data_IF_318491730411
#
_entry.id   IF_318491730411
#
_cell.length_a   1.000
_cell.length_b   1.000
_cell.length_c   1.000
_cell.angle_alpha   90.00
_cell.angle_beta   90.00
_cell.angle_gamma   90.00
#
_symmetry.space_group_name_H-M   'P 1'
#
loop_
_entity.id
_entity.type
_entity.pdbx_description
1 polymer ?
#
# COMPACT_ATOMS: atom_id res chain seq x y z
N UNK A 1 -31.29 22.52 -31.50
CA UNK A 1 -32.21 21.46 -31.12
C UNK A 1 -32.09 21.53 -29.58
N UNK A 2 -32.21 21.82 -28.64
CA UNK A 2 -32.16 21.85 -27.10
C UNK A 2 -32.70 20.42 -26.86
N UNK A 3 -31.85 19.87 -26.41
CA UNK A 3 -31.89 18.17 -25.61
C UNK A 3 -32.86 18.71 -24.47
N UNK A 4 -33.40 18.31 -23.97
CA UNK A 4 -34.46 18.03 -23.19
C UNK A 4 -33.38 17.95 -21.65
N UNK A 5 -32.74 19.17 -21.25
CA UNK A 5 -32.14 19.16 -19.93
C UNK A 5 -33.27 18.90 -18.70
N UNK A 6 -33.52 17.58 -18.42
CA UNK A 6 -34.14 17.07 -17.26
C UNK A 6 -33.92 17.48 -16.17
N UNK A 7 -34.83 18.49 -15.87
CA UNK A 7 -33.58 18.63 -14.39
C UNK A 7 -33.45 18.13 -13.23
N UNK A 8 -34.06 17.10 -13.52
CA UNK A 8 -34.00 15.65 -12.31
C UNK A 8 -32.25 14.59 -12.42
N UNK A 9 -32.06 15.07 -14.01
CA UNK A 9 -30.78 14.65 -14.04
C UNK A 9 -29.41 15.80 -13.74
N UNK A 10 -29.53 16.89 -13.92
CA UNK A 10 -28.90 18.08 -13.02
C UNK A 10 -28.92 17.87 -12.03
N UNK A 11 -30.00 17.60 -11.10
CA UNK A 11 -30.22 17.08 -10.01
C UNK A 11 -29.50 15.86 -9.06
N UNK A 12 -29.07 15.13 -10.23
CA UNK A 12 -28.10 13.61 -9.97
C UNK A 12 -26.94 13.85 -10.04
N UNK A 13 -26.69 14.99 -10.31
CA UNK A 13 -24.59 15.05 -10.77
C UNK A 13 -24.68 16.27 -9.62
N UNK A 14 -25.34 16.20 -8.77
CA UNK A 14 -25.17 17.74 -7.61
C UNK A 14 -24.30 16.72 -6.24
N UNK A 15 -23.39 17.14 -6.17
CA UNK A 15 -22.98 16.63 -4.97
C UNK A 15 -23.82 16.48 -3.62
N UNK A 16 -23.73 15.51 -2.62
CA UNK A 16 -25.01 15.48 -1.22
C UNK A 16 -25.25 16.79 -1.14
N UNK A 17 -23.89 17.77 -0.80
CA UNK A 17 -24.14 19.03 -0.19
C UNK A 17 -24.81 20.31 -1.31
N UNK A 18 -24.81 19.84 -2.51
CA UNK A 18 -25.76 20.56 -3.17
C UNK A 18 -27.03 20.23 -3.33
N UNK A 19 -27.40 19.19 -3.17
CA UNK A 19 -28.67 18.79 -2.94
C UNK A 19 -29.24 19.40 -2.16
N UNK A 20 -28.21 19.20 -0.31
CA UNK A 20 -29.08 19.75 0.95
C UNK A 20 -29.55 21.42 0.70
N UNK A 21 -28.54 21.94 0.23
CA UNK A 21 -28.66 23.15 0.07
C UNK A 21 -29.78 23.63 -0.66
N UNK A 22 -30.08 22.77 -2.14
CA UNK A 22 -31.25 23.10 -2.71
C UNK A 22 -32.21 22.79 -1.76
N UNK A 23 -32.27 21.78 -1.53
CA UNK A 23 -33.57 21.62 -0.16
C UNK A 23 -33.50 22.27 0.75
N UNK A 24 -32.69 23.18 1.33
CA UNK A 24 -32.39 24.28 2.34
C UNK A 24 -33.15 25.66 1.80
N UNK A 25 -32.47 25.91 0.36
CA UNK A 25 -33.24 27.07 -0.56
C UNK A 25 -34.85 27.27 -0.75
N UNK A 26 -35.62 25.24 -1.25
CA UNK A 26 -36.12 25.60 -1.66
C UNK A 26 -37.47 25.78 0.06
N UNK A 27 -36.67 24.87 0.62
CA UNK A 27 -38.16 25.19 2.43
C UNK A 27 -37.63 26.66 2.75
N UNK A 28 -36.92 27.65 2.60
CA UNK A 28 -36.41 28.82 2.58
C UNK A 28 -37.50 29.75 1.99
N UNK A 29 -37.38 29.52 0.59
CA UNK A 29 -38.23 29.71 -0.14
C UNK A 29 -39.81 29.50 -0.37
N UNK A 30 -40.37 28.70 0.74
CA UNK A 30 -42.00 28.45 0.88
C UNK A 30 -42.26 28.77 1.95
N UNK A 31 -41.38 29.17 2.88
CA UNK A 31 -41.38 29.83 3.98
C UNK A 31 -41.28 31.18 4.56
N UNK A 32 -40.42 31.60 4.05
CA UNK A 32 -40.31 33.07 3.76
C UNK A 32 -41.19 34.06 3.88
N UNK A 33 -42.04 33.59 2.65
CA UNK A 33 -43.34 34.74 2.60
C UNK A 33 -44.02 34.83 3.48
N UNK A 34 -44.79 33.94 4.53
CA UNK A 34 -45.30 33.65 5.44
C UNK A 34 -44.48 33.73 6.52
N UNK A 35 -43.32 34.40 6.64
CA UNK A 35 -42.89 34.54 7.58
C UNK A 35 -42.73 36.18 7.99
N UNK A 36 -42.61 36.55 6.26
CA UNK A 36 -42.38 37.75 6.38
C UNK A 36 -43.93 38.71 6.30
N UNK A 37 -44.67 37.75 6.10
CA UNK A 37 -46.50 38.02 6.17
C UNK A 37 -46.54 38.64 7.74
N UNK A 38 -46.19 37.74 8.63
CA UNK A 38 -46.45 37.74 10.03
C UNK A 38 -45.91 39.00 10.59
N UNK A 39 -44.85 39.28 10.47
CA UNK A 39 -44.19 40.59 10.69
C UNK A 39 -45.20 42.05 10.36
N UNK A 40 -45.21 42.82 11.08
CA UNK A 40 -45.96 44.04 10.80
C UNK A 40 -44.87 45.37 10.40
N UNK A 41 -44.15 45.14 10.46
CA UNK A 41 -42.93 46.31 10.63
C UNK A 41 -41.81 45.70 9.34
N UNK A 42 -41.45 46.93 8.79
CA UNK A 42 -40.63 46.89 7.57
C UNK A 42 -39.35 46.44 7.80
N UNK A 43 -38.97 47.12 8.58
CA UNK A 43 -37.55 46.69 9.54
C UNK A 43 -37.37 45.49 9.69
N UNK A 44 -38.08 45.10 10.26
CA UNK A 44 -38.09 43.39 10.99
C UNK A 44 -37.88 42.72 9.73
N UNK A 45 -38.73 43.14 8.63
CA UNK A 45 -38.92 42.04 7.44
C UNK A 45 -37.63 42.27 6.85
N UNK A 46 -36.92 43.45 6.85
CA UNK A 46 -35.57 43.65 5.87
C UNK A 46 -34.28 43.36 6.67
N UNK A 47 -34.53 42.89 7.86
CA UNK A 47 -33.71 42.50 8.95
C UNK A 47 -33.67 40.92 8.93
N UNK A 48 -34.66 40.60 8.44
CA UNK A 48 -34.84 38.83 8.54
C UNK A 48 -34.53 38.64 7.07
N UNK A 49 -34.83 39.59 6.16
CA UNK A 49 -34.24 39.33 4.80
C UNK A 49 -32.62 39.12 4.48
N UNK A 50 -32.00 40.10 5.09
CA UNK A 50 -30.40 39.91 5.44
C UNK A 50 -30.20 38.88 5.96
N UNK A 51 -30.77 38.67 7.28
CA UNK A 51 -30.39 37.33 7.72
C UNK A 51 -30.05 36.20 7.10
N UNK A 52 -31.20 35.89 6.52
CA UNK A 52 -31.15 34.53 5.58
C UNK A 52 -30.30 34.26 4.45
N UNK A 53 -30.18 35.98 3.79
CA UNK A 53 -29.44 35.98 2.66
C UNK A 53 -27.40 35.86 3.67
N UNK A 54 -27.17 36.22 4.42
CA UNK A 54 -25.84 36.03 4.97
C UNK A 54 -25.94 34.30 5.76
N UNK A 55 -27.01 33.70 6.01
CA UNK A 55 -27.03 32.49 5.91
C UNK A 55 -26.67 31.59 5.02
N UNK A 56 -27.55 31.30 3.95
CA UNK A 56 -26.98 31.29 2.88
C UNK A 56 -25.77 31.58 1.92
N UNK A 57 -25.14 32.37 2.30
CA UNK A 57 -23.64 33.19 1.52
C UNK A 57 -22.55 32.15 2.59
N UNK A 58 -23.05 32.09 4.21
CA UNK A 58 -22.16 30.73 4.92
C UNK A 58 -22.10 29.59 4.66
N UNK A 59 -23.50 29.17 4.29
CA UNK A 59 -23.52 27.63 3.47
C UNK A 59 -22.79 27.43 2.17
N UNK A 60 -23.03 28.43 1.49
CA UNK A 60 -22.29 28.48 0.03
C UNK A 60 -20.48 28.19 0.25
N UNK A 61 -20.24 29.55 1.17
CA UNK A 61 -18.57 29.22 1.20
C UNK A 61 -18.32 27.68 2.37
N UNK A 62 -18.92 27.51 2.82
CA UNK A 62 -18.88 26.14 3.88
C UNK A 62 -18.86 24.91 2.94
N UNK A 63 -19.68 24.73 1.84
CA UNK A 63 -20.07 24.08 0.56
C UNK A 63 -18.88 23.84 -0.50
N UNK A 64 -18.34 25.45 -0.59
CA UNK A 64 -16.96 25.50 -1.93
C UNK A 64 -15.79 24.70 -1.14
N UNK A 65 -15.61 25.28 0.36
CA UNK A 65 -14.28 24.53 0.98
C UNK A 65 -14.25 23.38 1.48
N UNK A 66 -15.35 22.58 1.66
CA UNK A 66 -15.76 21.34 1.46
C UNK A 66 -15.25 20.59 0.49
N UNK A 67 -15.83 20.80 -0.19
CA UNK A 67 -15.75 19.99 -2.19
C UNK A 67 -14.22 20.54 -2.35
N UNK A 68 -13.67 20.97 -2.23
CA UNK A 68 -11.87 21.32 -2.24
C UNK A 68 -11.28 20.63 -1.50
N UNK A 69 -11.71 20.61 -0.23
CA UNK A 69 -10.83 19.34 0.52
C UNK A 69 -11.08 18.17 0.41
N UNK A 70 -12.51 17.86 0.17
CA UNK A 70 -12.38 16.29 -0.46
C UNK A 70 -11.80 15.91 -1.77
N UNK A 71 -11.70 17.14 -2.53
CA UNK A 71 -10.41 16.91 -3.69
C UNK A 71 -9.17 16.38 -3.93
N UNK A 72 -8.56 17.16 -3.07
CA UNK A 72 -7.33 17.63 -2.25
C UNK A 72 -7.23 16.19 -1.61
N UNK A 73 -7.89 15.61 -0.89
CA UNK A 73 -7.53 14.03 -0.06
C UNK A 73 -7.59 13.54 -1.14
N UNK A 74 -8.74 13.13 -1.95
CA UNK A 74 -8.76 11.86 -3.09
C UNK A 74 -8.13 11.74 -3.79
N UNK A 75 -6.77 13.13 -4.10
CA UNK A 75 -5.93 13.21 -5.40
C UNK A 75 -4.35 12.89 -4.28
N UNK A 76 -4.38 13.15 -2.94
CA UNK A 76 -2.93 12.86 -2.18
C UNK A 76 -3.44 11.28 -2.14
N UNK A 77 -4.89 10.60 -1.73
CA UNK A 77 -5.32 9.04 -2.02
C UNK A 77 -4.38 8.44 -3.03
N UNK A 78 -4.99 9.05 -4.24
CA UNK A 78 -4.53 8.40 -5.70
C UNK A 78 -2.91 8.58 -5.58
N UNK A 79 -1.93 9.54 -5.30
CA UNK A 79 -0.93 9.76 -5.26
C UNK A 79 -0.12 8.85 -4.36
N UNK A 80 -0.75 8.53 -3.03
CA UNK A 80 0.10 7.49 -2.05
C UNK A 80 -0.27 6.20 -2.68
N UNK A 81 -1.66 5.92 -3.27
CA UNK A 81 -1.79 4.81 -3.89
C UNK A 81 -0.54 4.01 -5.22
N UNK A 82 -0.63 5.41 -5.64
CA UNK A 82 0.30 5.22 -6.82
C UNK A 82 1.99 4.78 -6.08
N UNK A 83 2.28 5.68 -5.19
CA UNK A 83 3.92 5.73 -4.62
C UNK A 83 3.91 4.00 -4.03
N UNK A 84 2.70 3.62 -3.27
CA UNK A 84 2.86 2.20 -1.98
C UNK A 84 2.98 1.64 -3.46
N UNK A 85 2.00 1.58 -4.62
CA UNK A 85 2.74 0.39 -5.54
C UNK A 85 4.03 0.22 -6.10
N UNK A 86 4.86 1.32 -6.58
CA UNK A 86 5.73 1.80 -6.80
C UNK A 86 6.86 1.02 -6.15
N UNK A 87 6.80 1.67 -4.68
CA UNK A 87 7.49 1.32 -3.16
C UNK A 87 7.65 -0.16 -3.34
N UNK A 88 6.30 -0.89 -3.36
CA UNK A 88 6.08 -2.69 -3.42
C UNK A 88 7.03 -2.90 -4.73
N UNK A 89 6.40 -2.72 -5.94
CA UNK A 89 7.14 -3.42 -6.54
C UNK A 89 9.02 -3.13 -6.64
N UNK A 90 9.40 -1.82 -6.31
CA UNK A 90 11.01 -2.27 -6.08
C UNK A 90 11.49 -2.93 -4.87
N UNK A 91 10.24 -3.06 -3.67
CA UNK A 91 10.89 -3.65 -2.94
C UNK A 91 10.49 -5.53 -3.02
N UNK A 92 9.91 -5.65 -4.05
CA UNK A 92 9.96 -7.08 -5.10
C UNK A 92 11.04 -7.42 -5.74
N UNK A 93 11.67 -6.18 -6.01
CA UNK A 93 12.57 -6.39 -7.63
C UNK A 93 13.99 -6.70 -6.27
N UNK A 94 14.10 -6.05 -5.27
CA UNK A 94 15.13 -6.24 -4.18
C UNK A 94 15.70 -7.21 -3.28
N UNK A 95 14.50 -7.75 -2.85
CA UNK A 95 14.29 -9.13 -2.37
C UNK A 95 14.13 -9.97 -3.38
N UNK A 96 13.81 -10.21 -4.52
CA UNK A 96 14.32 -10.91 -5.58
C UNK A 96 15.97 -11.09 -5.70
N UNK A 97 16.68 -9.92 -5.92
CA UNK A 97 18.45 -9.74 -6.28
C UNK A 97 19.22 -10.25 -4.67
N UNK A 98 18.53 -10.02 -3.81
CA UNK A 98 18.65 -10.90 -1.92
C UNK A 98 19.26 -11.91 -2.62
N UNK A 99 17.80 -12.55 -2.66
CA UNK A 99 17.40 -13.76 -2.95
C UNK A 99 18.50 -14.83 -3.73
N UNK A 100 18.73 -14.36 -4.81
CA UNK A 100 19.67 -14.42 -5.76
C UNK A 100 21.25 -14.51 -5.41
N UNK A 101 21.25 -13.16 -4.99
CA UNK A 101 23.33 -12.92 -4.48
C UNK A 101 23.62 -14.03 -2.95
N UNK A 102 22.46 -14.11 -2.23
CA UNK A 102 22.34 -14.63 -1.11
C UNK A 102 22.82 -16.85 -1.30
N UNK A 103 21.59 -17.27 -2.47
CA UNK A 103 21.80 -18.57 -3.09
C UNK A 103 23.31 -18.75 -4.08
N UNK A 104 23.88 -17.49 -4.41
CA UNK A 104 25.14 -17.77 -5.39
C UNK A 104 26.47 -17.87 -4.14
N UNK A 105 25.75 -17.06 -2.81
CA UNK A 105 26.65 -17.26 -2.02
C UNK A 105 26.54 -18.35 -1.12
N UNK A 106 25.88 -19.53 -0.82
CA UNK A 106 25.22 -20.57 -0.48
C UNK A 106 26.11 -21.49 -0.57
N UNK A 107 25.67 -21.47 -2.32
CA UNK A 107 26.18 -22.19 -3.28
C UNK A 107 28.61 -22.25 -3.18
N UNK A 108 28.77 -21.22 -3.62
CA UNK A 108 30.28 -20.76 -3.42
C UNK A 108 30.50 -21.21 -2.37
N UNK A 109 30.21 -20.96 -1.08
CA UNK A 109 30.56 -21.68 0.32
C UNK A 109 30.71 -22.53 0.42
N UNK A 110 29.23 -24.06 0.44
CA UNK A 110 29.31 -25.01 0.10
C UNK A 110 30.19 -25.36 -0.74
N UNK A 111 30.97 -25.31 -2.31
CA UNK A 111 31.57 -25.69 -3.40
C UNK A 111 33.29 -25.55 -2.31
N UNK A 112 33.08 -24.22 -1.90
CA UNK A 112 34.19 -24.33 -0.89
C UNK A 112 35.42 -25.50 0.48
N UNK A 113 33.68 -25.42 1.43
CA UNK A 113 33.94 -26.21 2.04
C UNK A 113 33.79 -27.59 1.64
N UNK A 114 33.42 -28.64 0.70
CA UNK A 114 33.77 -29.53 -0.14
C UNK A 114 34.82 -29.93 -0.39
N UNK A 115 35.90 -28.78 -1.38
CA UNK A 115 37.26 -29.01 -1.85
C UNK A 115 37.81 -28.89 -0.29
N UNK A 116 38.06 -28.25 0.31
CA UNK A 116 38.25 -27.95 2.20
C UNK A 116 38.24 -29.71 2.46
N UNK A 117 37.03 -30.15 2.43
CA UNK A 117 37.00 -31.87 2.76
C UNK A 117 37.89 -32.27 1.95
N UNK A 118 37.71 -32.68 0.67
CA UNK A 118 38.52 -33.37 -0.21
C UNK A 118 39.82 -33.47 0.22
N UNK A 119 40.48 -32.07 0.33
CA UNK A 119 41.78 -31.59 0.71
C UNK A 119 42.21 -32.46 2.26
N UNK A 120 41.75 -32.45 3.09
CA UNK A 120 42.09 -33.09 4.69
C UNK A 120 41.51 -34.23 4.35
N UNK A 121 40.58 -34.90 3.49
CA UNK A 121 40.81 -36.08 3.40
C UNK A 121 41.83 -36.95 2.63
N UNK A 122 42.29 -36.37 1.39
CA UNK A 122 43.61 -36.52 0.74
C UNK A 122 45.10 -36.56 2.11
N UNK A 123 44.75 -35.61 2.52
CA UNK A 123 45.71 -35.63 3.98
C UNK A 123 45.91 -36.48 4.71
N UNK A 124 44.28 -36.72 5.15
CA UNK A 124 45.02 -38.12 6.18
C UNK A 124 45.28 -39.34 5.78
N UNK A 125 44.77 -39.48 4.09
CA UNK A 125 44.88 -40.64 3.55
C UNK A 125 46.81 -40.53 3.59
N UNK A 126 47.28 -39.57 3.52
CA UNK A 126 48.66 -39.74 3.23
C UNK A 126 49.57 -39.61 4.61
N UNK A 127 48.80 -39.00 5.73
CA UNK A 127 49.11 -39.29 7.10
C UNK A 127 49.00 -41.04 7.42
N UNK A 128 47.90 -42.05 7.03
CA UNK A 128 47.88 -43.43 7.47
C UNK A 128 48.69 -43.94 6.39
N UNK A 129 49.52 -43.50 4.91
CA UNK A 129 50.09 -44.60 4.47
C UNK A 129 51.14 -44.11 4.43
N UNK A 130 52.03 -43.28 5.53
CA UNK A 130 53.04 -42.93 6.06
C UNK A 130 54.26 -42.11 4.52
N UNK A 131 53.33 -41.46 3.27
CA UNK A 131 54.17 -41.08 2.53
C UNK A 131 54.69 -40.13 2.56
N UNK A 132 54.39 -39.22 3.51
CA UNK A 132 54.64 -37.69 3.53
C UNK A 132 55.07 -37.17 5.35
N UNK A 133 56.09 -36.20 5.36
CA UNK A 133 56.39 -35.45 6.65
C UNK A 133 55.13 -35.13 7.21
N UNK A 134 55.09 -36.24 8.11
CA UNK A 134 53.98 -36.56 9.14
C UNK A 134 53.44 -35.14 9.72
N UNK A 135 54.67 -34.44 10.16
CA UNK A 135 54.61 -32.72 11.13
C UNK A 135 53.84 -31.83 10.03
N UNK A 136 54.30 -32.14 9.42
CA UNK A 136 53.85 -30.97 8.40
C UNK A 136 52.84 -30.96 7.61
N UNK A 137 52.13 -32.16 7.21
CA UNK A 137 50.26 -32.70 6.90
C UNK A 137 49.93 -32.56 8.77
N UNK A 138 49.95 -32.97 9.66
CA UNK A 138 49.04 -32.45 10.88
C UNK A 138 48.97 -30.89 10.36
N UNK A 139 49.99 -30.38 10.79
CA UNK A 139 50.07 -28.23 10.58
C UNK A 139 48.99 -28.09 9.65
N UNK A 140 48.71 -28.53 8.72
CA UNK A 140 48.16 -28.02 7.73
C UNK A 140 46.37 -28.88 8.38
N UNK A 141 46.63 -30.21 8.46
CA UNK A 141 44.52 -30.41 8.68
C UNK A 141 44.77 -29.65 9.86
N UNK A 142 45.54 -29.23 10.95
CA UNK A 142 45.02 -28.95 12.17
C UNK A 142 44.38 -26.77 11.87
N UNK A 143 44.85 -26.48 10.31
CA UNK A 143 44.70 -25.34 9.86
C UNK A 143 43.35 -25.58 9.41
N UNK A 144 43.03 -26.37 8.20
CA UNK A 144 41.93 -26.96 7.80
C UNK A 144 40.85 -26.79 8.45
N UNK A 145 40.80 -27.74 9.00
CA UNK A 145 39.41 -28.05 10.15
C UNK A 145 38.81 -26.85 10.59
N UNK A 146 39.42 -25.77 11.19
CA UNK A 146 38.91 -24.59 11.89
C UNK A 146 38.36 -23.92 10.61
N UNK A 147 39.15 -23.91 9.40
CA UNK A 147 38.10 -23.20 8.49
C UNK A 147 36.91 -23.88 7.67
N UNK A 148 37.05 -24.95 7.36
CA UNK A 148 35.66 -25.85 7.33
C UNK A 148 34.53 -25.83 8.34
N UNK A 149 35.41 -25.37 9.64
CA UNK A 149 33.63 -25.19 10.43
C UNK A 149 33.02 -23.80 10.27
N UNK A 150 34.60 -22.59 10.30
CA UNK A 150 33.86 -21.50 9.58
C UNK A 150 33.05 -21.48 8.67
N UNK A 151 33.23 -21.58 7.25
CA UNK A 151 32.36 -21.75 6.84
C UNK A 151 31.48 -22.71 6.54
N UNK A 152 31.31 -23.74 7.18
CA UNK A 152 29.85 -24.64 7.51
C UNK A 152 28.70 -23.39 8.45
N UNK A 153 29.21 -23.00 9.17
CA UNK A 153 28.43 -21.94 10.17
C UNK A 153 28.03 -20.86 9.40
N UNK A 154 29.08 -20.22 8.42
CA UNK A 154 28.54 -19.43 7.57
C UNK A 154 27.55 -19.80 6.21
N UNK A 155 27.70 -20.94 6.24
CA UNK A 155 26.69 -21.32 5.24
C UNK A 155 24.90 -22.08 5.84
N UNK A 156 25.21 -22.15 7.29
CA UNK A 156 24.25 -22.35 7.99
C UNK A 156 23.26 -21.25 8.06
N UNK A 157 24.47 -19.92 8.58
CA UNK A 157 23.98 -18.59 8.75
C UNK A 157 23.08 -18.40 7.39
N UNK A 158 23.50 -18.22 6.05
CA UNK A 158 23.11 -17.86 4.94
C UNK A 158 21.74 -18.47 4.62
N UNK A 159 21.59 -20.17 4.85
CA UNK A 159 20.41 -20.47 5.25
C UNK A 159 19.58 -20.24 5.34
N UNK A 160 19.82 -19.69 6.60
CA UNK A 160 18.76 -19.25 7.65
C UNK A 160 18.04 -18.10 6.98
N UNK A 161 19.46 -17.26 6.57
CA UNK A 161 18.59 -15.58 6.02
C UNK A 161 17.70 -15.85 5.10
N UNK A 162 17.95 -16.92 3.89
CA UNK A 162 17.28 -17.19 2.88
C UNK A 162 15.64 -17.73 3.43
N UNK A 163 15.23 -18.46 4.69
CA UNK A 163 14.21 -19.24 5.07
C UNK A 163 13.55 -17.57 5.59
N UNK A 164 14.58 -16.41 6.13
CA UNK A 164 13.55 -15.91 7.02
C UNK A 164 13.12 -14.77 5.69
N UNK A 165 13.90 -14.74 4.89
CA UNK A 165 13.46 -13.90 3.47
C UNK A 165 12.40 -14.90 2.89
N UNK A 166 11.76 -16.01 2.43
CA UNK A 166 10.77 -16.46 2.29
C UNK A 166 9.79 -16.41 3.25
N UNK A 167 9.97 -16.52 4.85
CA UNK A 167 8.77 -16.37 5.37
C UNK A 167 8.33 -14.78 5.05
N UNK A 168 8.83 -13.51 5.33
CA UNK A 168 8.44 -12.59 4.46
C UNK A 168 7.78 -12.39 3.55
N UNK A 169 8.25 -13.21 2.44
CA UNK A 169 7.66 -13.13 1.08
C UNK A 169 6.35 -14.14 1.47
N UNK A 170 6.28 -14.47 2.02
CA UNK A 170 4.89 -15.31 2.24
C UNK A 170 4.06 -14.90 3.56
N UNK A 171 4.28 -13.96 3.98
CA UNK A 171 3.22 -13.24 4.53
C UNK A 171 2.80 -11.93 3.53
N UNK A 172 3.71 -11.27 3.22
CA UNK A 172 3.29 -10.10 2.25
C UNK A 172 2.68 -10.82 1.04
N UNK A 173 2.73 -12.00 0.63
CA UNK A 173 2.46 -12.61 -0.45
C UNK A 173 0.87 -12.66 -0.24
N UNK A 174 0.02 -12.94 1.07
CA UNK A 174 -1.03 -12.64 1.87
C UNK A 174 -1.80 -11.82 1.34
N UNK A 175 -0.86 -10.25 1.87
CA UNK A 175 -1.22 -9.25 1.80
C UNK A 175 -1.91 -9.08 0.61
N UNK A 176 -0.69 -9.15 -0.78
CA UNK A 176 -1.39 -8.86 -2.15
C UNK A 176 -2.19 -9.57 -2.08
N UNK A 177 -2.86 -11.08 -1.69
CA UNK A 177 -3.98 -11.80 -1.99
C UNK A 177 -5.25 -11.23 -1.42
N UNK A 178 -5.23 -10.89 -0.26
CA UNK A 178 -6.54 -10.06 0.83
C UNK A 178 -6.69 -8.54 0.21
N UNK A 179 -5.27 -8.08 -0.66
CA UNK A 179 -5.65 -6.71 -1.10
C UNK A 179 -6.19 -6.95 -2.80
N UNK A 180 -6.35 -7.81 -3.14
CA UNK A 180 -6.91 -8.44 -4.95
C UNK A 180 -8.12 -8.98 -4.04
N UNK A 181 -8.44 -9.56 -2.82
CA UNK A 181 -9.68 -10.30 -2.91
C UNK A 181 -10.45 -8.61 -2.55
N UNK A 182 -10.29 -8.00 -1.58
CA UNK A 182 -10.90 -6.26 -1.26
C UNK A 182 -10.85 -5.58 -2.53
N UNK A 183 -9.83 -5.86 -3.27
CA UNK A 183 -10.72 -5.14 -4.59
C UNK A 183 -11.87 -5.66 -5.46
N UNK A 184 -11.50 -6.77 -5.27
CA UNK A 184 -12.44 -7.48 -5.90
C UNK A 184 -14.13 -7.34 -5.56
N UNK A 185 -14.29 -7.15 -4.16
CA UNK A 185 -15.41 -7.35 -3.36
C UNK A 185 -15.97 -5.73 -3.92
N UNK A 186 -14.82 -4.72 -3.63
CA UNK A 186 -15.19 -3.31 -3.89
C UNK A 186 -15.54 -3.38 -5.47
N UNK A 187 -15.24 -3.72 -6.61
CA UNK A 187 -15.54 -3.73 -7.82
C UNK A 187 -17.13 -4.55 -8.30
N UNK A 188 -17.37 -5.32 -7.32
CA UNK A 188 -18.54 -5.84 -7.10
C UNK A 188 -19.37 -5.92 -6.53
N UNK A 189 -19.39 -4.92 -5.71
CA UNK A 189 -20.19 -3.49 -4.70
C UNK A 189 -20.44 -2.69 -6.17
N UNK A 190 -19.44 -2.03 -6.46
CA UNK A 190 -19.81 -1.01 -7.80
C UNK A 190 -20.84 -1.60 -8.86
N UNK A 191 -20.70 -2.73 -9.79
CA UNK A 191 -21.00 -3.32 -10.41
C UNK A 191 -22.53 -3.63 -10.20
N UNK A 192 -22.71 -4.12 -8.58
CA UNK A 192 -24.43 -4.09 -8.24
C UNK A 192 -25.11 -2.60 -8.29
N UNK A 193 -24.18 -1.73 -7.47
CA UNK A 193 -24.92 -0.54 -7.75
C UNK A 193 -24.98 -0.06 -9.34
N UNK A 194 -24.19 -0.37 -10.43
CA UNK A 194 -24.69 0.00 -11.46
C UNK A 194 -25.96 -0.66 -12.42
N UNK A 195 -26.49 -1.51 -11.65
CA UNK A 195 -27.45 -2.33 -12.37
C UNK A 195 -28.77 -1.93 -12.10
N UNK A 196 -28.73 -1.66 -10.15
CA UNK A 196 -29.94 -1.18 -9.85
C UNK A 196 -30.09 -0.08 -10.18
N UNK A 197 -29.89 1.31 -11.33
CA UNK A 197 -30.13 2.24 -11.17
C UNK A 197 -30.47 2.10 -12.59
N UNK A 198 -30.96 1.31 -12.98
CA UNK A 198 -31.54 0.77 -14.60
C UNK A 198 -32.82 0.30 -14.06
#
# INVERSE_FOLDING_TARGET
MFENLNPLKLLEQLSPVEKLIGILLTIVSLLLPNILEQFSSENTKFLVLISVILIILSAAIFASHRNRNVQEVLEDNKKLTKTRKELDEELRERRRRERELLRRESGSLTNIARKLESIRSQLNESLCKRETDTQGVLIINNQITPLIIEIQARVEHTDRRLRELADVEGILGVDDEADDEMKTYVDQQNKLRSTNSR
#
